data_IF_865134924677
#
_entry.id   IF_865134924677
#
_cell.length_a   1.000
_cell.length_b   1.000
_cell.length_c   1.000
_cell.angle_alpha   90.00
_cell.angle_beta   90.00
_cell.angle_gamma   90.00
#
_symmetry.space_group_name_H-M   'P 1'
#
loop_
_entity.id
_entity.type
_entity.pdbx_description
1 polymer ?
#
# COMPACT_ATOMS: atom_id res chain seq x y z
N UNK A 1 -12.05 2.82 -0.40
CA UNK A 1 -11.13 3.49 0.22
C UNK A 1 -11.67 4.76 0.55
N UNK A 2 -11.89 5.24 2.04
CA UNK A 2 -12.60 6.21 2.22
C UNK A 2 -11.56 7.85 1.51
N UNK A 3 -11.34 9.09 1.48
CA UNK A 3 -11.10 10.30 1.06
C UNK A 3 -9.92 10.31 2.29
N UNK A 4 -10.58 10.22 3.92
CA UNK A 4 -9.50 10.19 4.69
C UNK A 4 -8.31 9.15 4.97
N UNK A 5 -8.31 8.15 4.36
CA UNK A 5 -7.67 6.78 4.11
C UNK A 5 -6.84 6.77 2.85
N UNK A 6 -6.87 7.43 1.66
CA UNK A 6 -5.39 8.26 0.49
C UNK A 6 -4.77 9.10 1.40
N UNK A 7 -5.12 10.17 1.92
CA UNK A 7 -4.60 11.21 2.87
C UNK A 7 -3.91 10.77 3.66
N UNK A 8 -4.15 9.44 4.37
CA UNK A 8 -3.16 8.96 5.60
C UNK A 8 -1.78 8.71 4.72
N UNK A 9 -2.26 7.67 3.33
CA UNK A 9 -1.08 7.10 2.34
C UNK A 9 -0.70 8.16 2.12
N UNK A 10 -0.54 9.21 1.93
CA UNK A 10 0.58 10.65 1.34
C UNK A 10 0.88 11.54 2.37
N UNK A 11 -0.16 11.64 3.49
CA UNK A 11 0.43 12.38 4.74
C UNK A 11 1.94 11.41 5.51
N UNK A 12 2.56 10.35 5.26
CA UNK A 12 3.39 10.14 5.88
C UNK A 12 3.07 9.41 7.27
N UNK A 13 1.76 8.87 7.82
CA UNK A 13 1.66 7.84 8.82
C UNK A 13 2.06 6.71 8.74
N UNK A 14 2.97 6.05 7.43
CA UNK A 14 2.93 5.09 7.25
C UNK A 14 4.71 4.52 7.79
N UNK A 15 4.95 3.96 9.09
CA UNK A 15 5.83 3.32 9.92
C UNK A 15 6.96 2.98 9.16
N UNK A 16 7.41 2.97 7.98
CA UNK A 16 8.30 2.27 7.57
C UNK A 16 8.53 1.37 6.05
N UNK A 17 7.38 1.37 5.15
CA UNK A 17 7.75 0.51 4.16
C UNK A 17 6.74 0.72 3.26
N UNK A 18 6.48 0.84 1.92
CA UNK A 18 5.48 0.73 1.10
C UNK A 18 6.22 0.09 -0.11
N UNK A 19 5.55 -1.17 0.00
CA UNK A 19 5.76 -2.16 -1.80
C UNK A 19 4.87 -1.91 -2.55
N UNK A 20 5.51 -2.10 -3.96
CA UNK A 20 4.49 -1.74 -5.11
C UNK A 20 4.76 -2.79 -6.16
N UNK A 21 4.32 -4.61 -6.32
CA UNK A 21 4.93 -5.18 -6.94
C UNK A 21 3.80 -5.08 -8.51
N UNK A 22 3.95 -5.72 -9.46
CA UNK A 22 3.03 -6.19 -10.67
C UNK A 22 2.49 -7.41 -10.23
N UNK A 23 0.84 -7.81 -10.15
CA UNK A 23 0.44 -8.61 -10.01
C UNK A 23 -1.02 -8.76 -11.14
N UNK A 24 -0.52 -9.62 -12.01
CA UNK A 24 -1.55 -9.81 -13.24
C UNK A 24 -1.74 -8.39 -14.09
N UNK A 25 -0.93 -8.02 -14.15
CA UNK A 25 -1.13 -6.42 -15.31
C UNK A 25 -1.61 -5.16 -14.65
N UNK A 26 -1.80 -5.39 -12.86
CA UNK A 26 -2.20 -4.51 -11.80
C UNK A 26 -1.04 -4.05 -11.01
N UNK A 27 -1.53 -2.86 -10.30
CA UNK A 27 -0.21 -2.50 -9.27
C UNK A 27 -1.21 -3.51 -7.93
N UNK A 28 0.27 -4.36 -7.26
CA UNK A 28 -0.11 -4.50 -5.80
C UNK A 28 0.56 -3.72 -4.78
N UNK A 29 -0.22 -2.99 -4.08
CA UNK A 29 0.71 -2.34 -3.20
C UNK A 29 0.81 -2.15 -1.62
N UNK A 30 1.61 -2.73 -0.52
CA UNK A 30 1.78 -2.89 0.38
C UNK A 30 2.05 -1.99 1.29
N UNK A 31 1.89 -1.23 2.76
CA UNK A 31 2.73 -0.68 3.56
C UNK A 31 1.77 -0.57 4.70
N UNK A 32 2.72 0.03 5.95
CA UNK A 32 2.35 -0.58 7.51
C UNK A 32 1.87 0.58 8.19
N UNK A 33 0.86 0.82 8.90
CA UNK A 33 0.46 2.09 9.69
C UNK A 33 0.19 1.17 11.04
N UNK A 34 0.93 2.39 11.84
CA UNK A 34 0.31 1.71 13.43
C UNK A 34 -0.94 2.02 13.35
N UNK A 35 -1.41 1.14 14.72
CA UNK A 35 -2.82 0.85 14.88
C UNK A 35 -3.04 2.21 16.12
N UNK A 36 -2.33 2.28 16.82
CA UNK A 36 -2.54 3.40 17.44
C UNK A 36 -1.33 4.07 17.99
N UNK A 37 -1.33 5.53 17.53
CA UNK A 37 -0.08 6.40 17.53
C UNK A 37 0.25 6.86 18.51
N UNK A 38 -0.38 6.67 19.43
CA UNK A 38 0.36 6.68 21.04
C UNK A 38 0.86 5.97 21.45
N UNK A 39 0.83 4.87 21.18
CA UNK A 39 1.59 3.29 22.08
C UNK A 39 2.73 3.14 21.24
N UNK A 40 2.45 2.73 19.62
CA UNK A 40 3.20 2.46 18.55
C UNK A 40 3.46 0.61 18.70
N UNK A 41 2.62 0.01 19.05
CA UNK A 41 2.84 -0.98 19.71
C UNK A 41 2.73 -1.81 18.84
N UNK A 42 1.60 -2.08 17.93
CA UNK A 42 1.06 -2.62 16.58
C UNK A 42 1.00 -1.96 15.63
N UNK A 43 1.06 -2.69 14.17
CA UNK A 43 1.23 -1.73 13.28
C UNK A 43 -0.03 -2.62 12.41
N UNK A 44 -0.80 -2.11 11.12
CA UNK A 44 -1.48 -2.91 10.57
C UNK A 44 -0.89 -2.79 9.49
N UNK A 45 -0.63 -3.71 8.08
CA UNK A 45 -0.32 -4.01 7.27
C UNK A 45 -1.51 -3.92 5.85
N UNK A 46 -1.61 -2.88 5.29
CA UNK A 46 -2.16 -3.11 4.44
C UNK A 46 -2.31 -3.15 3.17
N UNK A 47 -3.22 -3.70 2.46
CA UNK A 47 -2.90 -3.78 0.88
C UNK A 47 -3.90 -3.41 0.10
N UNK A 48 -3.65 -2.82 -1.38
CA UNK A 48 -4.12 -2.18 -2.22
C UNK A 48 -4.00 -2.68 -3.54
N UNK A 49 -5.31 -2.81 -4.35
CA UNK A 49 -5.07 -3.50 -5.69
C UNK A 49 -5.38 -2.37 -6.61
N UNK A 50 -4.76 -2.07 -7.33
CA UNK A 50 -4.76 -0.81 -8.26
C UNK A 50 -4.75 -0.81 -9.48
N UNK A 51 -5.61 -1.08 -10.37
CA UNK A 51 -5.66 -1.13 -12.28
C UNK A 51 -5.21 0.35 -12.25
N UNK A 52 -4.14 0.46 -13.67
CA UNK A 52 -3.79 1.23 -14.30
C UNK A 52 -4.58 1.76 -15.42
N UNK A 53 -4.84 2.54 -15.73
CA UNK A 53 -5.46 3.49 -16.96
C UNK A 53 -4.52 4.59 -17.53
N UNK A 54 -4.00 4.31 -18.84
CA UNK A 54 -3.61 5.27 -19.78
C UNK A 54 -4.51 6.15 -20.44
N UNK A 55 -4.63 7.15 -20.40
CA UNK A 55 -5.40 7.72 -21.01
C UNK A 55 -4.93 8.49 -22.40
N UNK A 56 -5.37 8.07 -23.58
CA UNK A 56 -4.39 8.09 -25.45
C UNK A 56 -4.50 9.56 -25.77
N UNK A 57 -5.56 10.79 -24.64
CA UNK A 57 -5.76 11.66 -25.48
C UNK A 57 -4.67 12.44 -24.00
N UNK A 58 -4.13 12.44 -23.07
CA UNK A 58 -3.23 13.30 -22.05
C UNK A 58 -2.11 12.93 -21.40
N UNK A 59 -1.64 11.98 -22.42
CA UNK A 59 -0.43 11.15 -21.39
C UNK A 59 -0.58 10.91 -20.73
N UNK A 60 -1.63 10.82 -19.47
CA UNK A 60 -1.30 10.79 -18.02
C UNK A 60 -1.91 9.74 -17.94
N UNK A 61 -1.39 9.10 -16.63
CA UNK A 61 -1.64 7.44 -15.81
C UNK A 61 -2.48 7.24 -15.17
N UNK A 62 -3.66 7.01 -14.75
CA UNK A 62 -4.11 6.84 -13.97
C UNK A 62 -4.39 5.96 -12.66
N UNK A 63 -4.48 5.62 -12.04
CA UNK A 63 -4.74 4.37 -11.18
C UNK A 63 -6.56 4.67 -10.48
N UNK A 64 -6.68 3.40 -10.34
CA UNK A 64 -7.88 3.09 -9.79
C UNK A 64 -7.48 2.00 -9.08
N UNK A 65 -8.57 2.43 -7.46
CA UNK A 65 -8.35 1.40 -6.62
C UNK A 65 -9.08 0.72 -6.50
N UNK A 66 -9.19 -0.75 -7.02
CA UNK A 66 -10.16 -1.92 -6.74
C UNK A 66 -10.44 -2.33 -5.66
N UNK A 67 -9.24 -2.51 -4.76
CA UNK A 67 -9.78 -2.66 -3.11
C UNK A 67 -8.64 -2.19 -2.53
N UNK A 68 -9.21 -2.18 -1.26
CA UNK A 68 -7.86 -1.47 0.02
C UNK A 68 -8.72 -1.99 1.27
N UNK A 69 -7.62 -2.70 1.97
CA UNK A 69 -7.83 -3.63 3.39
C UNK A 69 -6.46 -3.36 4.29
N UNK A 70 -6.65 -4.00 5.11
CA UNK A 70 -5.99 -4.04 6.41
C UNK A 70 -5.60 -5.62 5.85
N UNK A 71 -4.70 -6.36 5.60
CA UNK A 71 -4.69 -7.57 5.20
C UNK A 71 -3.67 -8.47 6.66
N UNK A 72 -2.86 -8.07 7.70
CA UNK A 72 -2.42 -8.60 8.66
C UNK A 72 -2.29 -7.05 9.47
N UNK A 73 -2.76 -7.67 11.23
CA UNK A 73 -2.01 -6.65 12.21
C UNK A 73 -0.67 -7.78 12.64
N UNK A 74 0.26 -6.43 12.96
CA UNK A 74 1.42 -7.24 13.60
C UNK A 74 2.12 -6.32 14.69
N UNK A 75 2.56 -7.11 15.07
CA UNK A 75 3.62 -6.05 16.64
C UNK A 75 4.73 -5.11 15.59
N UNK A 76 4.83 -4.10 16.35
CA UNK A 76 5.97 -3.03 15.70
C UNK A 76 6.88 -3.64 15.29
N UNK A 77 7.80 -4.66 16.05
CA UNK A 77 9.30 -5.25 16.08
C UNK A 77 8.95 -6.02 14.82
N UNK A 78 8.04 -6.35 14.07
CA UNK A 78 7.65 -7.11 12.66
C UNK A 78 8.26 -6.66 11.72
N UNK A 79 9.35 -7.00 11.39
CA UNK A 79 10.02 -6.14 9.74
C UNK A 79 10.22 -7.24 8.64
N UNK A 80 9.43 -6.22 7.64
CA UNK A 80 9.59 -6.36 6.33
C UNK A 80 10.63 -7.11 5.70
N UNK A 81 10.58 -8.03 5.68
CA UNK A 81 11.74 -8.84 4.44
C UNK A 81 11.71 -8.71 2.86
N UNK A 82 12.26 -7.85 2.72
CA UNK A 82 12.39 -7.73 0.95
C UNK A 82 12.78 -8.88 0.16
N UNK A 83 11.64 -9.69 -0.12
CA UNK A 83 12.20 -10.79 -1.44
C UNK A 83 12.30 -9.88 -2.42
N UNK A 84 13.34 -9.95 -3.25
CA UNK A 84 13.57 -9.38 -4.51
C UNK A 84 13.10 -10.75 -5.37
N UNK A 85 11.80 -10.70 -5.58
CA UNK A 85 11.13 -11.93 -6.31
C UNK A 85 11.24 -11.48 -7.69
N UNK A 86 12.34 -11.70 -8.40
CA UNK A 86 12.74 -11.63 -9.92
C UNK A 86 11.77 -12.53 -10.80
N UNK A 87 10.61 -11.86 -10.89
CA UNK A 87 9.11 -12.44 -11.82
C UNK A 87 10.30 -12.83 -13.31
N UNK A 88 10.60 -13.87 -13.87
CA UNK A 88 10.57 -14.20 -15.15
C UNK A 88 9.87 -13.46 -15.98
#
# INVERSE_FOLDING_TARGET
>A
MERGQILDMLNGNACGFIEISNYHGKLLMLWDKFVDPGSCEDKDIWCAMISIERRDDTDEVWGNIEWANVVLTVPRSCVFMHSMMNIH
#
